data_IF_133427003270
#
_entry.id   IF_133427003270
#
_cell.length_a   1.000
_cell.length_b   1.000
_cell.length_c   1.000
_cell.angle_alpha   90.00
_cell.angle_beta   90.00
_cell.angle_gamma   90.00
#
_symmetry.space_group_name_H-M   'P 1'
#
loop_
_entity.id
_entity.type
_entity.pdbx_description
1 polymer ?
#
# COMPACT_ATOMS: atom_id res chain seq x y z
N UNK A 1 -14.65 38.32 2.76
CA UNK A 1 -13.20 38.70 1.69
C UNK A 1 -12.72 37.26 2.16
N UNK A 2 -11.94 36.60 1.26
CA UNK A 2 -11.40 35.28 1.48
C UNK A 2 -10.15 35.24 1.68
N UNK A 3 -9.47 34.84 2.13
CA UNK A 3 -8.29 34.91 2.76
C UNK A 3 -7.06 34.90 1.76
N UNK A 4 -7.07 34.67 0.55
CA UNK A 4 -6.93 34.68 -1.31
C UNK A 4 -6.62 36.58 -1.69
N UNK A 5 -7.86 36.69 -1.52
CA UNK A 5 -8.20 38.37 -1.68
C UNK A 5 -7.55 39.59 -0.61
N UNK A 6 -7.53 39.04 0.96
CA UNK A 6 -7.25 39.59 1.73
C UNK A 6 -5.37 39.73 1.21
N UNK A 7 -4.83 38.52 1.55
CA UNK A 7 -3.15 38.46 1.04
C UNK A 7 -2.70 39.58 -0.57
N UNK A 8 -3.87 39.71 -1.60
CA UNK A 8 -3.31 40.18 -2.40
C UNK A 8 -3.89 41.97 -2.41
N UNK A 9 -4.87 42.02 -1.48
CA UNK A 9 -4.91 43.32 -1.40
C UNK A 9 -3.41 44.07 -0.16
N UNK A 10 -3.09 42.82 0.79
CA UNK A 10 -1.75 43.25 1.25
C UNK A 10 -0.44 43.29 0.68
N UNK A 11 -0.60 42.60 -0.05
CA UNK A 11 0.47 42.20 -1.51
C UNK A 11 0.53 43.65 -2.03
N UNK A 12 -0.20 44.01 -2.56
CA UNK A 12 -0.53 45.37 -3.38
C UNK A 12 0.03 46.28 -2.41
N UNK A 13 -0.43 46.61 -1.23
CA UNK A 13 -0.23 47.29 -0.42
C UNK A 13 1.27 47.64 -0.21
N UNK A 14 1.84 46.01 0.45
CA UNK A 14 3.48 46.04 0.76
C UNK A 14 4.23 46.37 -0.45
N UNK A 15 3.89 46.15 -1.94
CA UNK A 15 4.47 46.79 -2.73
C UNK A 15 4.52 48.36 -3.41
N UNK A 16 3.43 49.17 -2.91
CA UNK A 16 3.46 50.26 -2.90
C UNK A 16 4.27 51.20 -1.82
N UNK A 17 3.85 51.09 -0.28
CA UNK A 17 4.46 51.13 0.88
C UNK A 17 6.07 50.13 1.08
N UNK A 18 6.04 49.71 0.55
CA UNK A 18 7.78 49.08 0.11
C UNK A 18 8.10 48.50 1.24
N UNK A 19 6.97 48.00 2.97
CA UNK A 19 7.06 47.68 4.24
C UNK A 19 8.19 46.26 4.66
N UNK A 20 7.94 45.22 3.32
CA UNK A 20 8.33 43.89 4.04
C UNK A 20 9.37 43.73 2.34
N UNK A 21 9.36 44.58 1.36
CA UNK A 21 9.71 44.34 0.02
C UNK A 21 10.82 44.16 0.22
N UNK A 22 11.88 43.22 -0.27
CA UNK A 22 13.86 42.67 -0.04
C UNK A 22 13.62 41.91 0.74
N UNK A 23 12.67 41.99 1.93
CA UNK A 23 13.30 40.50 3.09
C UNK A 23 12.77 38.95 3.07
N UNK A 24 13.72 38.22 3.06
CA UNK A 24 13.70 36.74 2.98
C UNK A 24 11.98 36.29 3.61
N UNK A 25 11.35 36.99 4.33
CA UNK A 25 10.53 36.78 5.41
C UNK A 25 9.29 37.32 5.10
N UNK A 26 9.29 37.75 4.09
CA UNK A 26 8.39 38.71 3.50
C UNK A 26 6.80 38.06 3.64
N UNK A 27 6.83 36.78 2.83
CA UNK A 27 5.34 36.18 2.98
C UNK A 27 4.46 35.88 3.89
N UNK A 28 5.69 34.87 4.52
CA UNK A 28 5.58 34.83 6.12
C UNK A 28 4.41 35.55 7.05
N UNK A 29 5.21 36.85 6.86
CA UNK A 29 4.73 38.36 7.29
C UNK A 29 3.15 38.48 7.11
N UNK A 30 3.06 38.63 5.55
CA UNK A 30 1.79 38.85 5.28
C UNK A 30 1.33 38.06 5.43
N UNK A 31 0.85 36.72 5.46
CA UNK A 31 0.22 35.41 5.94
C UNK A 31 -0.05 35.52 7.32
N UNK A 32 0.75 36.00 8.39
CA UNK A 32 0.68 36.15 9.81
C UNK A 32 -0.42 37.35 10.14
N UNK A 33 -0.76 38.33 9.08
CA UNK A 33 -1.21 39.26 9.06
C UNK A 33 -2.36 38.65 8.64
N UNK A 34 -2.99 38.40 7.46
CA UNK A 34 -4.22 37.09 7.72
C UNK A 34 -4.47 36.87 8.57
N UNK A 35 -3.79 35.89 9.07
CA UNK A 35 -4.26 35.14 9.96
C UNK A 35 -5.00 35.74 11.60
N UNK A 36 -4.04 37.34 11.44
CA UNK A 36 -4.40 37.87 13.01
C UNK A 36 -5.39 38.54 12.57
N UNK A 37 -5.80 39.07 11.15
CA UNK A 37 -7.09 39.43 10.74
C UNK A 37 -8.30 38.51 10.76
N UNK A 38 -8.39 37.12 10.83
CA UNK A 38 -8.94 36.33 10.95
C UNK A 38 -9.39 35.83 11.99
N UNK A 39 -8.15 35.72 13.47
CA UNK A 39 -8.36 35.82 14.63
C UNK A 39 -9.62 36.66 15.31
N UNK A 40 -9.06 37.76 14.65
CA UNK A 40 -10.21 38.94 15.71
C UNK A 40 -11.53 39.31 14.67
N UNK A 41 -11.37 38.23 13.36
CA UNK A 41 -12.81 38.65 12.35
C UNK A 41 -13.21 37.49 12.03
N UNK A 42 -13.60 36.43 12.94
CA UNK A 42 -13.71 35.33 12.00
C UNK A 42 -14.82 35.37 10.85
N UNK A 43 -14.61 34.28 9.85
CA UNK A 43 -15.83 34.57 8.74
C UNK A 43 -16.31 32.95 8.78
N UNK A 44 -18.03 32.76 8.57
CA UNK A 44 -18.41 31.42 8.99
C UNK A 44 -17.83 30.10 8.23
N UNK A 45 -18.08 29.49 8.91
CA UNK A 45 -17.60 28.06 8.97
C UNK A 45 -17.95 27.24 7.35
N UNK A 46 -17.74 27.96 6.82
CA UNK A 46 -18.60 27.66 5.18
C UNK A 46 -17.40 26.90 4.64
N UNK A 47 -16.21 27.42 4.52
CA UNK A 47 -14.44 26.69 3.74
C UNK A 47 -13.41 26.76 4.86
N UNK A 48 -13.68 25.35 5.72
CA UNK A 48 -12.55 24.85 6.43
C UNK A 48 -11.69 24.53 4.87
N UNK A 49 -11.20 24.55 4.68
CA UNK A 49 -10.06 24.45 3.06
C UNK A 49 -9.48 23.27 4.07
N UNK A 50 -9.83 22.22 4.20
CA UNK A 50 -8.69 21.14 4.50
C UNK A 50 -8.10 20.43 3.43
N UNK A 51 -7.82 21.41 2.50
CA UNK A 51 -6.79 21.53 1.51
C UNK A 51 -4.87 21.76 1.86
N UNK A 52 -5.10 22.17 2.74
CA UNK A 52 -3.74 22.53 3.67
C UNK A 52 -2.91 21.48 4.29
N UNK A 53 -3.59 20.18 4.28
CA UNK A 53 -3.58 18.89 5.01
C UNK A 53 -3.25 18.21 4.40
N UNK A 54 -3.70 17.78 3.25
CA UNK A 54 -3.17 17.04 2.09
C UNK A 54 -2.51 17.25 1.26
N UNK A 55 -1.46 17.05 1.09
CA UNK A 55 -0.10 17.16 0.32
C UNK A 55 -0.69 16.79 -1.08
N UNK A 56 0.01 17.84 -2.14
CA UNK A 56 -0.35 17.53 -3.79
C UNK A 56 -1.86 17.06 -4.13
N UNK A 57 -2.25 18.24 -4.84
CA UNK A 57 -2.50 18.23 -6.26
C UNK A 57 -3.11 16.85 -6.80
N UNK A 58 -4.39 16.35 -7.27
CA UNK A 58 -4.88 16.22 -8.36
C UNK A 58 -6.35 15.61 -8.44
N UNK A 59 -6.75 16.14 -9.30
CA UNK A 59 -8.06 17.06 -9.41
C UNK A 59 -9.22 16.27 -8.84
N UNK A 60 -9.86 17.09 -7.76
CA UNK A 60 -11.12 16.88 -7.21
C UNK A 60 -11.93 17.78 -6.86
N UNK A 61 -13.29 17.55 -7.21
CA UNK A 61 -14.91 18.29 -7.19
C UNK A 61 -14.66 19.48 -6.20
N UNK A 62 -15.20 20.72 -6.93
CA UNK A 62 -15.38 22.06 -5.57
C UNK A 62 -16.55 21.57 -4.97
N UNK A 63 -16.56 20.83 -4.21
CA UNK A 63 -18.12 20.49 -3.25
C UNK A 63 -17.83 19.31 -2.38
N UNK A 64 -16.70 18.63 -2.02
CA UNK A 64 -16.81 17.30 -1.15
C UNK A 64 -16.99 17.83 0.56
N UNK A 65 -17.74 17.47 1.00
CA UNK A 65 -18.37 17.89 2.36
C UNK A 65 -17.70 16.72 3.23
N UNK A 66 -16.65 17.51 3.80
CA UNK A 66 -15.50 16.33 4.65
C UNK A 66 -16.11 16.12 5.67
N UNK A 67 -17.66 16.97 6.35
CA UNK A 67 -18.27 16.37 7.53
C UNK A 67 -19.08 15.84 7.31
N UNK A 68 -20.09 14.46 7.47
CA UNK A 68 -21.36 14.39 7.38
C UNK A 68 -21.93 14.24 8.66
N UNK A 69 -22.97 14.69 8.55
CA UNK A 69 -23.92 13.89 10.25
C UNK A 69 -23.46 12.76 9.71
N UNK A 70 -24.18 11.85 10.78
CA UNK A 70 -24.28 10.21 10.51
C UNK A 70 -25.46 9.88 9.46
N UNK A 71 -26.91 10.52 9.82
CA UNK A 71 -27.35 9.92 8.43
C UNK A 71 -27.03 10.08 7.09
N UNK A 72 -26.76 11.55 6.90
CA UNK A 72 -26.45 11.71 5.69
C UNK A 72 -25.04 10.56 4.97
N UNK A 73 -23.83 10.32 5.95
CA UNK A 73 -23.11 9.85 6.00
C UNK A 73 -23.46 8.20 5.50
N UNK A 74 -24.15 7.78 6.19
CA UNK A 74 -25.10 6.36 6.13
C UNK A 74 -25.81 6.16 4.76
N UNK A 75 -26.30 7.33 3.95
CA UNK A 75 -27.17 7.53 3.02
C UNK A 75 -25.86 8.04 1.64
N UNK A 76 -24.67 7.84 1.81
CA UNK A 76 -23.61 8.11 1.15
C UNK A 76 -23.53 6.85 0.24
N UNK A 77 -23.54 6.87 -1.64
CA UNK A 77 -23.50 5.77 -2.29
C UNK A 77 -21.89 5.37 -2.32
N UNK A 78 -21.34 5.30 -1.67
CA UNK A 78 -20.21 4.66 -1.15
C UNK A 78 -19.93 3.54 -1.03
N UNK A 79 -19.68 2.68 -2.15
CA UNK A 79 -19.46 0.62 -1.79
C UNK A 79 -17.98 0.66 -1.77
N UNK A 80 -17.50 -0.67 -1.16
CA UNK A 80 -16.21 -1.07 -0.79
C UNK A 80 -15.95 -2.19 -2.39
N UNK A 81 -15.20 -1.36 -2.68
CA UNK A 81 -14.60 -1.89 -4.25
C UNK A 81 -13.54 -2.80 -3.92
N UNK A 82 -13.99 -4.44 -4.40
CA UNK A 82 -12.89 -5.47 -3.52
C UNK A 82 -11.97 -5.56 -4.75
N UNK A 83 -10.90 -6.26 -4.76
CA UNK A 83 -9.78 -7.23 -5.25
C UNK A 83 -10.03 -8.59 -5.16
N UNK A 84 -9.99 -8.75 -4.05
CA UNK A 84 -10.77 -10.03 -3.55
C UNK A 84 -11.87 -10.29 -2.20
N UNK A 85 -12.68 -10.34 -2.36
CA UNK A 85 -14.01 -10.08 -2.04
C UNK A 85 -13.62 -10.98 -0.35
N UNK A 86 -13.94 -10.28 0.49
CA UNK A 86 -13.71 -9.95 2.07
C UNK A 86 -12.41 -10.29 2.53
N UNK A 87 -11.42 -10.18 1.43
CA UNK A 87 -10.22 -10.27 1.53
C UNK A 87 -9.28 -9.31 1.23
N UNK A 88 -9.46 -9.03 0.33
CA UNK A 88 -8.53 -7.10 -0.11
C UNK A 88 -9.09 -6.29 -0.83
N UNK A 89 -9.14 -5.38 -0.49
CA UNK A 89 -10.37 -4.40 -1.04
C UNK A 89 -9.61 -3.69 -2.25
N UNK A 90 -9.72 -2.05 -3.08
CA UNK A 90 -8.96 -1.85 -3.82
C UNK A 90 -8.21 -0.51 -3.13
N UNK A 91 -6.90 -0.46 -3.30
CA UNK A 91 -5.95 0.02 -2.47
C UNK A 91 -5.41 -0.44 -1.16
N UNK A 92 -5.86 -1.82 -0.71
CA UNK A 92 -5.66 -2.38 0.05
C UNK A 92 -4.41 -2.74 0.36
N UNK A 93 -4.00 -3.54 1.35
CA UNK A 93 -2.88 -3.92 2.45
C UNK A 93 -2.54 -5.32 3.01
N UNK A 94 -2.40 -6.10 2.19
CA UNK A 94 -2.82 -7.69 2.50
C UNK A 94 -1.07 -8.18 2.78
N UNK A 95 -0.97 -9.06 4.00
CA UNK A 95 0.23 -9.69 4.33
C UNK A 95 -0.29 -11.44 4.18
N UNK A 96 0.99 -12.06 4.35
CA UNK A 96 0.78 -13.55 4.41
C UNK A 96 2.25 -14.48 4.99
N UNK A 97 1.73 -14.45 5.45
CA UNK A 97 3.11 -15.35 6.82
C UNK A 97 3.00 -16.49 7.27
N UNK A 98 4.13 -16.80 7.41
CA UNK A 98 4.58 -18.51 7.07
C UNK A 98 5.83 -18.53 7.89
N UNK A 99 6.09 -20.08 8.26
CA UNK A 99 7.46 -20.59 8.16
C UNK A 99 8.75 -20.36 6.67
N UNK A 100 9.53 -20.71 6.64
CA UNK A 100 9.93 -20.79 5.44
C UNK A 100 9.69 -22.12 4.93
N UNK A 101 10.01 -22.20 3.50
CA UNK A 101 9.49 -23.48 3.10
C UNK A 101 8.15 -23.90 3.12
N UNK A 102 7.16 -23.23 4.28
CA UNK A 102 5.80 -23.97 3.94
C UNK A 102 4.83 -23.64 2.59
N UNK A 103 5.43 -22.74 1.87
CA UNK A 103 4.61 -22.69 0.26
C UNK A 103 4.33 -21.15 -0.03
N UNK A 104 4.78 -19.84 0.68
CA UNK A 104 4.01 -18.34 0.47
C UNK A 104 4.34 -17.96 -1.02
N UNK A 105 5.43 -17.83 -1.34
CA UNK A 105 5.65 -17.74 -2.54
C UNK A 105 4.86 -18.51 -3.39
N UNK A 106 4.60 -19.82 -3.68
CA UNK A 106 3.23 -20.72 -4.22
C UNK A 106 2.11 -19.63 -4.00
N UNK A 107 1.81 -20.02 -2.75
CA UNK A 107 0.77 -19.09 -2.54
C UNK A 107 0.58 -18.21 -3.10
N UNK A 108 1.20 -17.22 -3.13
CA UNK A 108 1.07 -15.51 -3.90
C UNK A 108 1.47 -15.47 -5.18
N UNK A 109 1.95 -17.06 -5.86
CA UNK A 109 1.93 -16.40 -7.37
C UNK A 109 0.91 -16.94 -8.09
N UNK A 110 -0.01 -17.70 -7.01
CA UNK A 110 -1.26 -18.54 -7.42
C UNK A 110 -1.99 -17.48 -7.55
N UNK A 111 -2.46 -16.78 -5.89
CA UNK A 111 -3.39 -15.74 -6.18
C UNK A 111 -2.74 -14.33 -7.37
N UNK A 112 -1.72 -14.07 -7.51
CA UNK A 112 -1.54 -12.84 -8.21
C UNK A 112 -1.89 -13.33 -9.52
N UNK A 113 -1.87 -14.76 -10.40
CA UNK A 113 -2.45 -15.56 -11.05
C UNK A 113 -4.10 -15.68 -11.24
N UNK A 114 -4.50 -16.31 -10.21
CA UNK A 114 -6.05 -15.86 -10.04
C UNK A 114 -6.45 -14.80 -10.06
N UNK A 115 -5.96 -13.39 -9.51
CA UNK A 115 -6.55 -12.22 -9.68
C UNK A 115 -6.13 -11.70 -11.01
N UNK A 116 -5.13 -12.21 -11.63
CA UNK A 116 -4.84 -11.82 -13.22
C UNK A 116 -5.79 -12.33 -14.21
N UNK A 117 -6.39 -13.60 -13.71
CA UNK A 117 -7.43 -14.34 -14.52
C UNK A 117 -8.97 -13.80 -14.17
N UNK A 118 -8.96 -13.05 -13.04
CA UNK A 118 -10.37 -12.83 -12.58
C UNK A 118 -11.70 -14.29 -12.05
N UNK A 119 -10.31 -15.10 -11.79
CA UNK A 119 -11.00 -16.36 -10.91
C UNK A 119 -11.02 -16.46 -9.60
N UNK A 120 -12.30 -17.45 -9.04
CA UNK A 120 -11.92 -17.86 -7.66
C UNK A 120 -10.85 -18.54 -6.95
N UNK A 121 -10.09 -18.08 -5.82
CA UNK A 121 -8.79 -18.41 -5.31
C UNK A 121 -9.27 -19.19 -4.22
N UNK A 122 -9.67 -19.96 -3.59
CA UNK A 122 -9.32 -21.01 -2.39
C UNK A 122 -10.74 -20.65 -2.10
N UNK A 123 -11.95 -20.02 -2.65
CA UNK A 123 -12.74 -20.22 -1.74
C UNK A 123 -13.66 -18.50 -1.32
N UNK A 124 -12.43 -17.93 -2.45
CA UNK A 124 -12.67 -16.39 -2.41
C UNK A 124 -12.75 -15.64 -3.72
N UNK A 125 -14.03 -14.96 -4.16
CA UNK A 125 -14.29 -14.92 -5.55
C UNK A 125 -13.43 -13.26 -5.90
N UNK A 126 -12.98 -13.36 -6.77
CA UNK A 126 -12.53 -12.15 -7.06
C UNK A 126 -12.93 -11.34 -8.62
N UNK A 127 -13.60 -10.24 -8.55
CA UNK A 127 -14.37 -9.61 -9.26
C UNK A 127 -14.74 -9.23 -10.95
N UNK A 128 -13.20 -8.98 -10.71
CA UNK A 128 -12.25 -8.94 -12.09
C UNK A 128 -10.45 -8.83 -12.33
N UNK A 129 -10.31 -8.92 -13.44
CA UNK A 129 -8.99 -9.15 -14.30
C UNK A 129 -8.02 -8.47 -13.24
N UNK A 130 -7.38 -8.36 -13.16
CA UNK A 130 -6.28 -7.56 -12.34
C UNK A 130 -4.55 -7.81 -13.35
N UNK A 131 -4.21 -6.48 -13.46
CA UNK A 131 -2.54 -6.10 -13.84
C UNK A 131 -1.42 -6.59 -12.81
N UNK A 132 -0.75 -7.50 -12.52
CA UNK A 132 -0.25 -8.40 -10.53
C UNK A 132 1.18 -8.01 -11.62
N UNK A 133 1.56 -6.93 -10.69
CA UNK A 133 3.74 -7.33 -10.61
C UNK A 133 3.47 -8.13 -9.36
N UNK A 134 4.75 -8.82 -9.46
CA UNK A 134 5.20 -9.99 -8.51
C UNK A 134 6.65 -9.48 -8.38
N UNK A 135 6.88 -8.90 -7.86
CA UNK A 135 8.08 -8.76 -7.48
C UNK A 135 9.48 -9.72 -6.30
N UNK A 136 10.14 -10.23 -6.93
CA UNK A 136 10.60 -11.38 -6.21
C UNK A 136 11.84 -10.87 -5.62
N UNK A 137 12.27 -10.32 -4.21
CA UNK A 137 13.49 -10.22 -3.80
C UNK A 137 14.38 -10.87 -2.79
N UNK A 138 13.91 -12.47 -2.97
CA UNK A 138 14.71 -13.37 -2.26
C UNK A 138 15.01 -14.62 -2.69
N UNK A 139 14.22 -14.75 -3.78
CA UNK A 139 14.36 -15.97 -4.77
C UNK A 139 14.64 -15.90 -6.18
N UNK A 140 15.87 -16.71 -6.53
CA UNK A 140 16.69 -16.78 -7.77
C UNK A 140 15.93 -16.98 -8.88
N UNK A 141 16.60 -16.24 -9.59
CA UNK A 141 15.51 -16.10 -11.12
C UNK A 141 15.14 -17.56 -11.36
N UNK A 142 16.50 -18.42 -11.36
CA UNK A 142 16.06 -20.17 -11.47
C UNK A 142 15.15 -20.25 -10.47
N UNK A 143 15.05 -20.33 -9.67
CA UNK A 143 14.31 -20.93 -8.71
C UNK A 143 12.65 -20.44 -9.00
N UNK A 144 13.09 -19.32 -9.21
CA UNK A 144 10.92 -18.79 -9.31
C UNK A 144 10.83 -19.14 -10.74
N UNK A 145 12.12 -19.19 -12.23
CA UNK A 145 11.39 -19.68 -12.97
C UNK A 145 10.93 -21.37 -12.66
N UNK A 146 11.85 -22.11 -11.96
CA UNK A 146 11.05 -23.40 -11.83
C UNK A 146 9.62 -23.42 -10.86
N UNK A 147 9.36 -23.10 -10.30
CA UNK A 147 8.15 -22.68 -9.66
C UNK A 147 7.29 -22.40 -10.40
N UNK A 148 7.27 -21.85 -11.66
CA UNK A 148 6.36 -20.64 -12.26
C UNK A 148 6.10 -21.64 -13.07
N UNK A 149 6.97 -22.38 -14.02
CA UNK A 149 6.93 -23.47 -15.00
C UNK A 149 5.51 -24.72 -14.41
N UNK A 150 6.07 -24.78 -13.32
CA UNK A 150 5.11 -25.78 -12.71
C UNK A 150 3.72 -25.10 -12.53
N UNK A 151 3.80 -24.51 -11.67
CA UNK A 151 2.12 -23.89 -11.59
C UNK A 151 1.49 -23.69 -13.57
N UNK A 152 2.31 -22.95 -14.05
CA UNK A 152 1.82 -22.83 -15.30
C UNK A 152 1.13 -24.10 -15.68
N UNK A 153 1.65 -25.45 -16.05
CA UNK A 153 1.20 -26.43 -16.35
C UNK A 153 -0.31 -26.57 -16.08
N UNK A 154 -0.58 -25.79 -14.96
CA UNK A 154 -2.22 -26.35 -14.46
C UNK A 154 -3.17 -25.46 -15.08
N UNK A 155 -2.77 -24.39 -15.94
CA UNK A 155 -3.49 -23.59 -17.21
C UNK A 155 -3.95 -24.16 -18.52
N UNK A 156 -4.92 -23.70 -19.12
CA UNK A 156 -5.18 -23.30 -20.46
C UNK A 156 -4.19 -23.07 -21.71
N UNK A 157 -3.81 -23.38 -22.79
CA UNK A 157 -3.15 -21.75 -23.56
C UNK A 157 -4.09 -20.40 -23.55
N UNK A 158 -5.36 -20.49 -23.79
CA UNK A 158 -6.13 -19.21 -23.37
C UNK A 158 -5.94 -18.40 -22.20
N UNK A 159 -5.90 -18.73 -21.32
CA UNK A 159 -5.44 -18.81 -20.19
C UNK A 159 -3.97 -17.95 -19.54
N UNK A 160 -2.95 -18.77 -20.48
CA UNK A 160 -1.42 -18.33 -20.32
C UNK A 160 -1.18 -17.13 -21.06
N UNK A 161 -1.98 -16.84 -22.05
CA UNK A 161 -2.37 -15.47 -23.17
C UNK A 161 -2.49 -14.73 -21.76
N UNK A 162 -3.99 -14.63 -20.96
CA UNK A 162 -4.37 -13.45 -20.16
C UNK A 162 -3.28 -13.62 -19.42
N UNK A 163 -2.48 -14.71 -18.22
CA UNK A 163 -1.47 -14.13 -17.93
C UNK A 163 -0.09 -14.11 -17.77
N UNK A 164 0.30 -13.76 -19.30
CA UNK A 164 1.41 -13.10 -19.98
C UNK A 164 0.56 -12.04 -19.97
N UNK A 165 -0.19 -11.18 -20.29
CA UNK A 165 -0.53 -10.12 -20.63
C UNK A 165 -0.66 -9.08 -18.87
N UNK A 166 -1.10 -10.29 -17.93
CA UNK A 166 -1.34 -9.63 -17.21
C UNK A 166 -0.74 -9.57 -15.55
N UNK A 167 0.49 -10.89 -15.59
CA UNK A 167 1.44 -11.01 -14.63
C UNK A 167 2.48 -10.40 -15.15
N UNK A 168 3.30 -10.06 -14.40
CA UNK A 168 4.87 -9.70 -14.39
C UNK A 168 5.68 -9.81 -13.72
N UNK A 169 6.38 -10.52 -13.57
CA UNK A 169 7.39 -10.93 -12.59
C UNK A 169 8.28 -9.94 -12.90
N UNK A 170 9.26 -9.75 -11.70
CA UNK A 170 10.60 -9.03 -11.48
C UNK A 170 11.34 -9.84 -10.24
N UNK A 171 12.21 -10.79 -10.92
CA UNK A 171 13.25 -11.63 -10.37
C UNK A 171 14.57 -10.82 -10.00
N UNK A 172 14.36 -9.91 -8.69
CA UNK A 172 15.25 -8.82 -8.43
C UNK A 172 16.33 -10.02 -7.41
N UNK A 173 16.25 -11.14 -6.45
CA UNK A 173 17.02 -11.61 -5.87
C UNK A 173 17.69 -11.18 -4.74
N UNK A 174 17.68 -9.58 -4.55
CA UNK A 174 18.13 -8.74 -3.67
C UNK A 174 17.46 -8.21 -3.11
N UNK A 175 17.94 -7.70 -2.15
CA UNK A 175 17.16 -6.08 -1.23
C UNK A 175 17.25 -5.14 -2.08
N UNK A 176 15.60 -4.44 -1.80
CA UNK A 176 15.22 -2.94 -2.06
C UNK A 176 15.20 -2.13 -1.12
N UNK A 177 15.68 -1.42 -0.54
CA UNK A 177 15.81 -0.36 0.57
C UNK A 177 14.79 0.60 0.34
N UNK A 178 13.54 0.84 0.70
CA UNK A 178 12.63 1.52 0.63
C UNK A 178 12.95 2.68 1.57
N UNK A 179 13.51 2.76 2.59
CA UNK A 179 13.83 3.36 3.41
C UNK A 179 14.81 4.59 2.82
N UNK A 180 15.43 3.99 1.21
CA UNK A 180 16.04 4.94 0.35
C UNK A 180 15.10 5.56 -0.55
N UNK A 181 16.02 6.81 -0.86
CA UNK A 181 15.16 7.41 -2.19
C UNK A 181 15.65 6.92 -3.32
N UNK A 182 16.52 5.78 -3.80
CA UNK A 182 16.91 4.94 -4.83
C UNK A 182 16.03 4.00 -4.75
N UNK A 183 15.51 3.40 -3.49
CA UNK A 183 14.65 2.33 -3.78
C UNK A 183 13.04 2.31 -4.24
N UNK A 184 13.06 3.69 -3.40
CA UNK A 184 11.52 4.19 -3.66
C UNK A 184 11.55 4.46 -5.03
N UNK A 185 12.53 5.48 -5.81
CA UNK A 185 12.08 6.03 -7.08
C UNK A 185 12.28 4.57 -7.85
N UNK A 186 13.23 3.69 -7.45
CA UNK A 186 13.33 2.03 -8.36
C UNK A 186 12.20 2.01 -8.41
N UNK A 187 11.25 1.48 -7.42
CA UNK A 187 9.80 0.79 -7.86
C UNK A 187 9.08 1.70 -7.51
N UNK A 188 8.73 2.88 -7.77
CA UNK A 188 8.08 4.27 -8.72
C UNK A 188 8.24 3.93 -10.19
N UNK A 189 8.75 3.81 -10.65
CA UNK A 189 9.25 3.77 -11.91
C UNK A 189 9.22 2.50 -12.57
N UNK A 190 9.21 1.61 -11.78
CA UNK A 190 8.36 -0.17 -12.29
C UNK A 190 6.54 0.16 -12.38
N UNK A 191 6.38 0.99 -11.22
CA UNK A 191 4.51 0.97 -11.37
C UNK A 191 4.54 2.27 -12.56
N UNK A 192 5.17 3.25 -12.84
CA UNK A 192 5.03 4.19 -13.92
C UNK A 192 5.09 3.24 -15.18
N UNK A 193 6.05 2.21 -15.09
CA UNK A 193 6.37 2.02 -16.81
C UNK A 193 5.05 0.84 -16.99
N UNK A 194 4.78 0.15 -16.05
CA UNK A 194 3.95 -1.51 -16.18
C UNK A 194 2.86 -1.29 -15.72
N UNK A 195 2.26 0.20 -15.24
CA UNK A 195 0.93 0.40 -14.30
C UNK A 195 0.18 -0.91 -13.78
N UNK A 196 0.65 -1.39 -13.16
CA UNK A 196 0.18 -2.38 -12.53
C UNK A 196 -0.80 -1.90 -11.39
N UNK A 197 -1.73 -2.52 -11.21
CA UNK A 197 -3.25 -2.60 -9.85
C UNK A 197 -2.98 -2.54 -8.95
N UNK A 198 -1.60 -3.91 -8.77
CA UNK A 198 -1.15 -4.66 -7.69
C UNK A 198 0.07 -4.90 -7.56
N UNK A 199 0.58 -4.79 -6.56
CA UNK A 199 1.98 -5.53 -6.59
C UNK A 199 1.85 -6.24 -5.55
N UNK A 200 2.40 -7.48 -5.56
CA UNK A 200 3.30 -8.71 -4.59
C UNK A 200 4.71 -8.18 -4.33
N UNK A 201 5.08 -8.63 -2.91
CA UNK A 201 6.65 -8.46 -2.78
C UNK A 201 6.87 -9.68 -1.94
N UNK A 202 7.90 -10.39 -2.14
CA UNK A 202 8.27 -11.67 -1.41
C UNK A 202 9.98 -11.52 -1.30
N UNK A 203 10.11 -10.59 -0.24
CA UNK A 203 9.66 -10.63 0.84
C UNK A 203 9.74 -9.29 1.46
N UNK A 204 8.78 -8.58 2.30
CA UNK A 204 8.66 -7.39 3.31
C UNK A 204 9.84 -7.52 3.50
N UNK A 205 10.63 -8.84 4.52
CA UNK A 205 12.01 -9.07 5.32
C UNK A 205 12.89 -7.97 4.00
N UNK A 206 12.79 -7.89 2.69
CA UNK A 206 14.01 -7.63 1.99
C UNK A 206 13.50 -5.75 1.78
N UNK A 207 12.58 -5.31 2.13
CA UNK A 207 12.50 -3.80 1.70
C UNK A 207 13.19 -2.69 2.60
N UNK A 208 14.19 -3.37 3.71
CA UNK A 208 15.23 -2.38 4.23
C UNK A 208 16.74 -3.48 4.52
N UNK A 209 17.45 -2.32 4.64
CA UNK A 209 19.26 -2.65 5.14
C UNK A 209 18.86 -2.82 6.66
N UNK A 210 18.06 -2.28 7.14
CA UNK A 210 18.27 -2.46 8.54
C UNK A 210 17.16 -3.80 9.44
N UNK A 211 17.12 -3.99 10.69
CA UNK A 211 16.28 -5.17 10.91
C UNK A 211 15.00 -4.56 11.14
N UNK A 212 13.93 -5.36 10.63
CA UNK A 212 12.56 -4.95 10.48
C UNK A 212 11.86 -4.88 11.78
N UNK A 213 12.81 -4.89 13.07
CA UNK A 213 12.28 -4.81 14.38
C UNK A 213 12.67 -3.33 14.93
N UNK A 214 13.07 -2.35 13.73
CA UNK A 214 13.18 -0.72 14.13
C UNK A 214 12.00 0.05 14.35
N UNK A 215 11.31 -0.06 14.96
CA UNK A 215 10.04 1.57 14.57
C UNK A 215 10.46 2.40 13.75
N UNK A 216 10.85 2.85 13.84
CA UNK A 216 11.14 4.18 12.78
C UNK A 216 11.88 3.74 11.47
N UNK A 217 11.81 2.68 11.55
CA UNK A 217 12.29 1.76 9.72
C UNK A 217 10.99 1.74 9.22
N UNK A 218 10.35 0.58 10.27
CA UNK A 218 8.63 0.15 10.44
C UNK A 218 7.88 1.33 9.81
N UNK A 219 7.66 2.48 10.62
CA UNK A 219 7.06 4.08 10.31
C UNK A 219 7.51 4.52 8.95
N UNK A 220 8.65 4.50 8.14
CA UNK A 220 9.09 4.94 7.65
C UNK A 220 8.89 4.14 5.96
N UNK A 221 8.62 2.71 6.15
CA UNK A 221 8.03 1.81 5.32
C UNK A 221 6.09 2.01 5.39
N UNK A 222 5.67 2.06 5.96
CA UNK A 222 4.56 2.20 5.93
C UNK A 222 4.07 3.74 5.79
N UNK A 223 4.68 4.92 5.53
CA UNK A 223 4.34 5.79 5.00
C UNK A 223 4.69 5.72 3.60
N UNK A 224 5.65 4.94 3.21
CA UNK A 224 5.94 4.66 1.92
C UNK A 224 4.61 3.79 1.04
N UNK A 225 4.01 3.09 1.73
CA UNK A 225 3.19 1.83 1.64
C UNK A 225 1.98 2.69 1.17
N UNK A 226 1.54 3.82 2.17
CA UNK A 226 0.45 4.81 2.22
C UNK A 226 0.62 5.77 0.97
N UNK A 227 2.15 5.77 0.80
CA UNK A 227 2.08 6.97 -0.34
C UNK A 227 1.45 6.35 -2.25
N UNK A 228 2.48 4.97 -1.90
CA UNK A 228 2.58 4.29 -3.20
C UNK A 228 0.66 4.09 -3.61
N UNK A 229 0.04 3.37 -2.70
CA UNK A 229 -1.36 3.43 -3.01
C UNK A 229 -1.88 4.60 -3.22
N UNK A 230 -2.17 5.74 -2.41
CA UNK A 230 -2.63 7.30 -2.94
C UNK A 230 -2.43 7.39 -3.94
N UNK A 231 -0.51 7.34 -4.40
CA UNK A 231 -0.21 8.15 -5.73
C UNK A 231 -0.94 7.11 -6.54
N UNK A 232 -0.53 5.77 -6.80
CA UNK A 232 -0.48 4.72 -8.06
C UNK A 232 -1.96 4.14 -7.82
N UNK A 233 -2.76 4.20 -6.89
CA UNK A 233 -3.95 3.73 -6.52
C UNK A 233 -4.46 1.75 -6.76
N UNK A 234 -2.95 1.79 -6.59
CA UNK A 234 -2.10 0.10 -6.22
C UNK A 234 -2.75 -0.65 -5.16
N UNK A 235 -3.07 -1.88 -5.03
CA UNK A 235 -3.51 -2.48 -3.57
C UNK A 235 -1.69 -3.18 -3.62
N UNK A 236 -1.47 -3.72 -2.16
CA UNK A 236 -0.03 -4.36 -1.98
C UNK A 236 -0.36 -5.56 -1.04
N UNK A 237 0.78 -6.79 -1.75
CA UNK A 237 0.35 -7.79 -0.84
C UNK A 237 1.92 -8.18 -0.14
N UNK A 238 2.03 -8.66 0.67
CA UNK A 238 3.41 -8.76 1.19
C UNK A 238 3.92 -10.20 1.62
N UNK A 239 4.63 -10.82 1.26
CA UNK A 239 4.61 -11.83 2.12
C UNK A 239 5.57 -12.18 3.53
N UNK A 240 5.80 -12.19 4.21
CA UNK A 240 6.38 -12.81 5.45
C UNK A 240 7.22 -13.66 5.96
N UNK A 241 8.44 -13.81 6.40
CA UNK A 241 8.77 -14.68 7.70
C UNK A 241 8.28 -14.94 8.45
N UNK A 242 8.14 -15.38 9.30
CA UNK A 242 7.82 -15.76 10.79
C UNK A 242 9.17 -15.75 11.49
N UNK A 243 9.62 -15.42 12.96
CA UNK A 243 10.92 -15.70 13.15
C UNK A 243 10.83 -17.18 13.49
N UNK A 244 11.94 -17.83 13.36
CA UNK A 244 12.22 -19.05 14.18
C UNK A 244 12.34 -19.21 15.55
N UNK A 245 11.79 -19.41 16.72
CA UNK A 245 11.60 -19.90 17.55
C UNK A 245 11.15 -21.26 18.16
N UNK A 246 11.78 -20.97 19.50
CA UNK A 246 12.37 -22.65 19.83
C UNK A 246 11.57 -23.43 20.49
N UNK A 247 12.06 -24.42 20.48
CA UNK A 247 11.62 -25.98 20.39
C UNK A 247 10.39 -26.47 20.64
N UNK A 248 9.02 -25.30 20.27
CA UNK A 248 7.68 -26.07 20.56
C UNK A 248 7.18 -25.32 18.92
N UNK A 249 7.07 -25.98 18.09
CA UNK A 249 5.95 -25.75 17.32
C UNK A 249 4.37 -25.72 17.42
N UNK A 250 3.94 -24.74 18.16
CA UNK A 250 2.55 -24.81 17.83
C UNK A 250 2.05 -23.87 16.79
N UNK A 251 0.76 -24.31 16.43
CA UNK A 251 0.22 -23.47 15.10
C UNK A 251 0.15 -21.72 15.86
N UNK A 252 0.67 -20.71 15.59
CA UNK A 252 -0.08 -19.62 16.08
C UNK A 252 -1.62 -19.48 16.24
N UNK A 253 -1.48 -19.34 17.53
CA UNK A 253 -3.08 -18.87 17.93
C UNK A 253 -3.83 -17.66 18.03
N UNK A 254 -2.71 -16.82 18.53
CA UNK A 254 -2.56 -15.39 18.29
C UNK A 254 -1.86 -14.66 17.34
N UNK A 255 -2.53 -13.40 16.97
CA UNK A 255 -2.19 -12.34 16.69
C UNK A 255 -0.70 -12.41 16.56
N UNK A 256 -0.36 -12.26 17.99
CA UNK A 256 1.09 -11.88 18.71
C UNK A 256 1.66 -12.42 17.94
N UNK A 257 1.52 -13.95 17.84
CA UNK A 257 2.78 -14.76 17.42
C UNK A 257 3.03 -14.48 15.72
N UNK A 258 2.23 -13.77 14.91
CA UNK A 258 2.46 -13.08 13.82
C UNK A 258 3.78 -11.98 14.04
N UNK A 259 2.95 -11.06 14.86
CA UNK A 259 3.15 -9.65 15.49
C UNK A 259 4.67 -9.44 15.87
N UNK A 260 5.46 -9.97 15.64
CA UNK A 260 6.75 -9.62 16.38
C UNK A 260 7.54 -8.34 16.53
N UNK A 261 6.43 -7.68 15.70
CA UNK A 261 6.53 -5.89 15.99
C UNK A 261 5.19 -5.44 15.59
N UNK A 262 4.40 -5.33 16.37
CA UNK A 262 2.80 -4.70 16.58
C UNK A 262 2.97 -3.69 15.43
N UNK A 263 3.84 -2.71 14.92
CA UNK A 263 3.88 -1.33 13.78
C UNK A 263 4.20 -1.96 12.68
N UNK A 264 3.78 -3.36 12.17
CA UNK A 264 4.22 -3.94 11.30
C UNK A 264 2.60 -3.90 10.61
N UNK A 265 1.77 -4.06 11.83
CA UNK A 265 -0.22 -4.39 10.99
C UNK A 265 -0.69 -2.91 11.14
N UNK A 266 -0.22 -2.00 11.79
CA UNK A 266 -1.07 -0.64 12.12
C UNK A 266 -1.74 -0.16 10.27
N UNK A 267 -1.50 -0.73 9.13
CA UNK A 267 -2.12 -0.01 7.86
C UNK A 267 -2.56 -1.25 7.49
N UNK A 268 -2.55 -2.76 7.39
CA UNK A 268 -2.91 -3.75 6.90
C UNK A 268 -4.61 -3.98 6.88
N UNK A 269 -4.78 -4.40 5.93
CA UNK A 269 -6.55 -4.59 5.81
C UNK A 269 -6.70 -5.99 5.99
N UNK A 270 -5.63 -6.82 5.57
CA UNK A 270 -6.08 -8.19 6.02
C UNK A 270 -4.52 -8.74 6.19
N UNK A 271 -4.91 -10.22 6.90
CA UNK A 271 -3.71 -10.97 7.25
C UNK A 271 -3.71 -12.93 7.08
N UNK A 272 -3.30 -13.50 6.62
CA UNK A 272 -2.97 -14.64 6.39
C UNK A 272 -1.86 -15.48 6.74
N UNK A 273 -2.08 -16.24 7.61
CA UNK A 273 -1.39 -17.66 8.39
C UNK A 273 -1.27 -18.75 7.58
N UNK A 274 -0.35 -19.09 6.99
CA UNK A 274 0.07 -20.16 6.57
C UNK A 274 0.98 -21.33 7.27
N UNK A 275 0.59 -22.55 7.38
CA UNK A 275 0.89 -23.60 8.34
C UNK A 275 1.03 -24.81 7.71
N UNK A 276 1.88 -25.24 7.48
CA UNK A 276 2.50 -26.83 7.34
C UNK A 276 1.74 -28.01 8.45
N UNK A 277 0.79 -28.64 7.83
CA UNK A 277 0.13 -29.83 9.20
C UNK A 277 1.47 -30.80 8.92
N UNK A 278 1.37 -30.99 10.38
CA UNK A 278 2.24 -32.52 10.57
C UNK A 278 1.79 -33.01 10.08
N UNK A 279 2.49 -33.70 8.73
CA UNK A 279 2.17 -35.40 8.04
C UNK A 279 1.49 -36.21 9.39
N UNK A 280 0.51 -36.74 9.34
CA UNK A 280 0.09 -37.83 9.90
C UNK A 280 0.91 -38.86 9.09
N UNK A 281 1.63 -39.79 9.81
CA UNK A 281 2.48 -40.89 8.89
C UNK A 281 1.28 -41.25 8.17
N UNK A 282 1.67 -41.64 7.09
CA UNK A 282 1.02 -42.79 6.34
C UNK A 282 0.71 -44.03 7.36
N UNK A 283 -0.14 -44.53 7.54
CA UNK A 283 -1.09 -45.32 8.75
C UNK A 283 -0.99 -46.48 7.25
N UNK A 284 -0.09 -47.02 6.78
CA UNK A 284 -0.80 -48.80 6.03
C UNK A 284 -1.81 -49.07 7.14
N UNK A 285 -2.85 -49.00 6.84
CA UNK A 285 -4.01 -49.80 7.42
C UNK A 285 -3.97 -51.28 6.74
N UNK A 286 -3.41 -52.38 7.32
CA UNK A 286 -3.92 -53.40 7.03
C UNK A 286 -4.89 -54.06 7.09
#
# INVERSE_FOLDING_TARGET
MTDTEMYAVLNNADQRWKKFVGRNDRHRRLLDIVNRARLKHPVGDSELNFRGLLGSDEGTTTGSTIIYNFKDFLNTDLKVEWVIEGLLEKGGFGLVAAMPGVGKTQFSLQLAISTALGIPFLGWNIPSKQKVLFLSLEMSHVSLKYITEIIARGYTPEELETINENVLIAPIGEAISLDRIEGIRFLESLIESYRPDGIVIDSMGKLSNKEISNEVVIKILNNQYIRLRKKFGCWLWFIHHNRKENGDNKKPTNLADIYGNQYITAEMTSCLILWKEKEKMLRVID
#
